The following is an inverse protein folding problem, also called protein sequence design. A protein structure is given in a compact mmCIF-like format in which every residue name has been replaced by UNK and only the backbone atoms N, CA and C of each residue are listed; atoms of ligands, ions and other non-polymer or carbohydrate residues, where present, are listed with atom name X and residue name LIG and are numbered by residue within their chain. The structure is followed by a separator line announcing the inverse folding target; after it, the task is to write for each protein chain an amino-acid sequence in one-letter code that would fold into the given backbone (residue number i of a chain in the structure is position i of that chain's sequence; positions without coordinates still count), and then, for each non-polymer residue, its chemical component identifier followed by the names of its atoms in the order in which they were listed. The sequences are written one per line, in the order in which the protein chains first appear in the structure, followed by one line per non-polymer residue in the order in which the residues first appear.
data_IF_264924800052
#
_entry.id   IF_264924800052
#
_cell.length_a   1.000
_cell.length_b   1.000
_cell.length_c   1.000
_cell.angle_alpha   90.00
_cell.angle_beta   90.00
_cell.angle_gamma   90.00
#
_symmetry.space_group_name_H-M   'P 1'
#
loop_
_entity.id
_entity.type
_entity.pdbx_description
1 polymer ?
#
# COMPACT_ATOMS: atom_id res chain seq x y z
N UNK A 1 -12.32 4.52 15.09
CA UNK A 1 -11.59 5.12 15.53
C UNK A 1 -10.76 5.74 14.21
N UNK A 2 -10.67 6.93 13.59
CA UNK A 2 -10.29 7.33 12.57
C UNK A 2 -8.20 7.77 12.95
N UNK A 3 -8.10 7.05 12.32
CA UNK A 3 -6.37 6.28 12.66
C UNK A 3 -5.51 8.04 11.66
N UNK A 4 -4.74 8.35 12.61
CA UNK A 4 -4.19 9.49 11.41
C UNK A 4 -3.15 9.01 11.12
N UNK A 5 -2.60 8.94 10.12
CA UNK A 5 -1.31 8.48 9.17
C UNK A 5 0.01 8.95 10.06
N UNK A 6 1.17 8.46 10.23
CA UNK A 6 2.01 9.16 11.06
C UNK A 6 3.77 8.89 9.81
N UNK A 7 4.21 10.18 9.73
CA UNK A 7 5.01 10.64 9.11
C UNK A 7 6.36 10.97 9.77
N UNK A 8 6.91 10.07 9.83
CA UNK A 8 8.22 10.85 10.21
C UNK A 8 9.11 11.46 9.37
N UNK A 9 9.01 12.66 8.71
CA UNK A 9 10.08 13.24 7.98
C UNK A 9 11.94 13.85 8.37
N UNK A 10 12.63 13.20 7.64
CA UNK A 10 14.00 13.60 7.86
C UNK A 10 14.57 14.47 6.98
N UNK A 11 14.84 15.96 7.60
CA UNK A 11 15.11 16.86 6.52
C UNK A 11 16.11 17.70 6.99
N UNK A 12 17.45 17.81 7.31
CA UNK A 12 18.20 18.86 7.70
C UNK A 12 18.04 20.18 7.77
N UNK A 13 16.98 20.86 6.16
CA UNK A 13 16.64 22.20 6.43
C UNK A 13 15.59 22.43 7.52
N UNK A 14 15.45 22.43 8.76
CA UNK A 14 14.72 23.34 9.86
C UNK A 14 13.26 24.27 8.96
N UNK A 15 13.74 25.25 8.50
CA UNK A 15 12.69 26.12 7.75
C UNK A 15 11.69 24.96 7.23
N UNK A 16 12.43 24.56 5.86
CA UNK A 16 12.04 23.77 4.71
C UNK A 16 11.06 22.39 5.45
N UNK A 17 11.15 21.99 6.46
CA UNK A 17 10.70 20.82 6.95
C UNK A 17 9.65 21.45 7.66
N UNK A 18 9.88 22.50 8.36
CA UNK A 18 8.63 23.26 8.98
C UNK A 18 7.18 23.41 8.24
N UNK A 19 7.81 23.69 7.20
CA UNK A 19 7.02 24.21 6.06
C UNK A 19 5.96 23.08 5.31
N UNK A 20 7.31 21.87 5.10
CA UNK A 20 6.22 20.43 4.77
C UNK A 20 5.11 19.80 5.71
N UNK A 21 5.95 19.85 7.25
CA UNK A 21 5.41 19.70 8.17
C UNK A 21 3.73 20.43 7.93
N UNK A 22 3.59 21.86 8.31
CA UNK A 22 2.35 22.83 8.08
C UNK A 22 1.64 22.15 6.97
N UNK A 23 2.20 22.03 6.12
CA UNK A 23 1.17 21.70 4.75
C UNK A 23 0.57 20.35 4.59
N UNK A 24 1.22 19.48 5.41
CA UNK A 24 0.98 17.99 5.67
C UNK A 24 -0.24 17.71 6.37
N UNK A 25 0.06 18.43 7.50
CA UNK A 25 -0.79 18.63 8.64
C UNK A 25 -1.95 19.09 8.53
N UNK A 26 -2.27 19.95 7.54
CA UNK A 26 -3.25 20.91 6.82
C UNK A 26 -4.44 19.53 6.34
N UNK A 27 -3.53 18.64 6.36
CA UNK A 27 -4.33 17.27 5.00
C UNK A 27 -4.70 16.13 5.94
N UNK A 28 -4.34 16.53 7.90
CA UNK A 28 -4.55 15.53 8.67
C UNK A 28 -4.06 14.45 8.49
N UNK A 29 -2.62 14.94 8.32
CA UNK A 29 -0.84 13.68 8.94
C UNK A 29 -0.67 14.25 10.20
N UNK A 30 -0.17 13.28 10.70
CA UNK A 30 0.46 13.20 12.25
C UNK A 30 2.22 13.24 11.94
N UNK A 31 2.78 14.81 11.59
CA UNK A 31 4.07 14.73 10.94
C UNK A 31 5.44 15.09 13.05
N UNK A 32 6.33 13.67 12.20
CA UNK A 32 7.19 13.76 13.54
C UNK A 32 8.66 14.32 12.33
N UNK A 33 9.28 15.66 12.84
CA UNK A 33 10.42 16.16 12.02
C UNK A 33 12.09 15.51 12.79
N UNK A 34 12.94 15.22 11.83
CA UNK A 34 14.20 14.30 12.45
C UNK A 34 14.73 15.30 11.83
N UNK A 35 16.06 15.90 12.02
CA UNK A 35 16.87 17.43 11.62
C UNK A 35 18.27 16.43 11.19
N UNK A 36 18.14 15.10 11.25
CA UNK A 36 19.42 14.57 10.38
C UNK A 36 18.61 12.69 10.45
N UNK A 37 19.82 12.28 9.57
CA UNK A 37 19.58 10.62 9.70
C UNK A 37 19.73 10.28 10.78
N UNK A 38 20.37 9.94 11.38
CA UNK A 38 20.94 9.67 13.23
C UNK A 38 19.54 9.87 13.89
N UNK A 39 19.41 11.12 13.88
CA UNK A 39 18.12 11.43 14.67
C UNK A 39 16.61 11.16 14.48
N UNK A 40 16.49 10.94 13.05
CA UNK A 40 15.48 9.71 12.36
C UNK A 40 15.49 8.13 12.11
N UNK A 41 17.06 7.88 12.39
CA UNK A 41 16.90 6.65 12.96
C UNK A 41 16.62 6.06 14.72
N UNK A 42 16.96 7.04 15.48
CA UNK A 42 16.43 6.61 16.45
C UNK A 42 15.00 7.51 16.79
N UNK A 43 14.33 8.40 16.00
CA UNK A 43 13.04 8.39 16.46
C UNK A 43 12.24 7.00 15.72
N UNK A 44 13.03 6.63 14.39
CA UNK A 44 12.04 5.21 13.82
C UNK A 44 12.38 4.12 14.86
N UNK A 45 12.92 3.88 15.77
CA UNK A 45 13.42 2.58 16.29
C UNK A 45 12.52 3.32 17.63
N UNK A 46 12.28 4.31 18.21
CA UNK A 46 11.19 4.45 19.37
C UNK A 46 9.54 4.41 18.54
N UNK A 47 9.06 4.65 17.76
CA UNK A 47 8.38 4.35 17.05
C UNK A 47 8.60 4.08 15.82
N UNK A 48 7.89 2.97 15.29
CA UNK A 48 7.84 3.03 14.17
C UNK A 48 6.89 3.89 13.24
N UNK A 49 7.05 4.81 12.29
CA UNK A 49 6.08 5.52 11.43
C UNK A 49 4.91 4.57 10.25
N UNK A 50 4.39 4.77 10.11
CA UNK A 50 3.25 4.29 8.41
C UNK A 50 4.05 5.22 7.33
N UNK A 51 4.51 6.21 7.58
CA UNK A 51 5.70 6.66 6.08
C UNK A 51 6.70 7.31 6.95
N UNK A 52 8.17 7.21 6.05
CA UNK A 52 8.95 7.63 6.11
C UNK A 52 9.21 8.32 5.12
N UNK A 53 9.18 10.24 5.04
CA UNK A 53 9.37 11.13 4.12
C UNK A 53 10.87 11.21 4.19
N UNK A 54 11.88 11.49 3.39
CA UNK A 54 13.43 11.36 3.59
C UNK A 54 14.00 12.22 2.45
N UNK A 55 14.97 12.88 2.63
CA UNK A 55 15.84 13.84 2.12
C UNK A 55 16.80 12.95 1.94
N UNK A 56 17.74 13.36 0.85
CA UNK A 56 18.87 12.34 0.47
C UNK A 56 20.22 12.88 0.87
N UNK A 57 20.36 14.58 0.88
CA UNK A 57 21.20 15.00 1.49
C UNK A 57 21.24 15.38 3.10
N UNK A 58 21.43 14.65 4.15
CA UNK A 58 21.33 15.05 5.14
C UNK A 58 23.16 14.45 5.86
N UNK A 59 23.65 15.39 6.86
CA UNK A 59 24.78 14.80 7.66
C UNK A 59 24.65 13.78 8.54
N UNK A 60 25.48 12.81 8.94
CA UNK A 60 25.68 12.26 9.95
C UNK A 60 24.99 10.30 9.24
N UNK A 61 24.26 10.44 8.70
CA UNK A 61 23.61 9.28 7.82
C UNK A 61 22.92 10.00 6.75
N UNK A 62 23.22 9.63 5.54
CA UNK A 62 22.50 10.47 4.47
C UNK A 62 21.13 9.21 4.13
N UNK A 63 20.56 10.22 2.75
CA UNK A 63 18.54 9.04 2.99
C UNK A 63 18.85 7.57 2.43
N UNK A 64 20.11 7.45 1.92
CA UNK A 64 20.27 6.07 0.91
C UNK A 64 20.68 5.10 2.34
N UNK A 65 21.52 5.65 3.00
CA UNK A 65 22.24 4.67 4.11
C UNK A 65 21.08 4.58 4.95
N UNK A 66 20.01 5.50 5.55
CA UNK A 66 18.82 5.37 6.55
C UNK A 66 17.63 4.30 5.60
N UNK A 67 17.34 4.74 4.18
CA UNK A 67 16.77 3.73 3.63
C UNK A 67 17.49 1.94 3.54
N UNK A 68 18.60 1.87 3.58
CA UNK A 68 19.00 0.69 3.54
C UNK A 68 18.89 -0.15 5.26
N UNK A 69 19.22 0.58 6.30
CA UNK A 69 19.15 0.26 7.35
C UNK A 69 17.31 0.19 7.96
N UNK A 70 16.97 0.75 7.34
CA UNK A 70 15.37 0.57 7.52
C UNK A 70 15.01 -0.80 6.78
N UNK A 71 15.36 -1.01 6.06
CA UNK A 71 15.22 -2.14 4.80
C UNK A 71 15.91 -3.59 5.56
N UNK A 72 16.59 -3.49 5.81
CA UNK A 72 17.07 -4.68 6.29
C UNK A 72 15.97 -5.63 7.23
N UNK A 73 15.32 -4.95 8.32
CA UNK A 73 14.46 -5.54 9.03
C UNK A 73 12.71 -4.80 8.81
N UNK A 74 12.71 -4.19 7.88
CA UNK A 74 11.52 -3.60 7.84
C UNK A 74 10.59 -3.78 6.72
N UNK A 75 10.13 -4.03 6.16
CA UNK A 75 9.67 -4.35 4.79
C UNK A 75 7.81 -3.51 4.75
N UNK A 76 7.82 -3.23 5.46
CA UNK A 76 6.24 -2.47 5.96
C UNK A 76 5.87 -1.22 5.96
N UNK A 77 6.87 -0.64 6.52
CA UNK A 77 7.26 1.18 6.88
C UNK A 77 7.55 1.37 5.09
N UNK A 78 6.45 2.73 4.58
CA UNK A 78 7.08 3.33 2.96
C UNK A 78 7.55 4.09 3.37
N UNK A 79 8.73 4.41 2.53
CA UNK A 79 9.74 4.71 2.29
C UNK A 79 9.60 5.90 0.87
N UNK A 80 9.28 7.52 1.01
CA UNK A 80 9.56 8.11 0.25
C UNK A 80 10.66 9.40 0.60
N UNK A 81 11.54 8.96 -0.63
CA UNK A 81 13.10 9.64 -0.98
C UNK A 81 11.93 11.24 -1.55
N UNK A 82 12.42 12.32 -0.81
CA UNK A 82 11.85 13.66 -1.23
C UNK A 82 12.60 14.78 -1.26
N UNK A 83 13.39 15.09 -2.21
CA UNK A 83 15.03 15.69 -2.52
C UNK A 83 15.04 16.31 -3.55
N UNK A 84 15.77 17.76 -3.33
CA UNK A 84 15.66 18.69 -4.48
C UNK A 84 16.86 18.19 -5.70
N UNK A 85 17.44 16.99 -5.47
CA UNK A 85 18.82 16.46 -6.60
C UNK A 85 17.76 14.94 -6.89
N UNK A 86 17.39 15.33 -8.14
CA UNK A 86 16.50 14.76 -8.71
C UNK A 86 17.29 14.08 -9.99
N UNK A 87 18.74 13.93 -9.49
CA UNK A 87 19.58 12.84 -10.48
C UNK A 87 18.86 11.82 -10.97
N UNK A 88 18.88 10.98 -12.32
CA UNK A 88 18.64 9.91 -12.63
C UNK A 88 19.14 8.69 -12.04
N UNK A 89 20.68 8.88 -11.46
CA UNK A 89 21.78 7.58 -10.87
C UNK A 89 21.00 7.71 -9.49
N UNK A 90 20.96 8.69 -8.50
CA UNK A 90 20.54 8.55 -7.36
C UNK A 90 18.68 8.01 -6.96
N UNK A 91 18.05 8.61 -7.78
CA UNK A 91 16.97 7.99 -7.92
C UNK A 91 16.64 6.30 -8.10
N UNK A 92 17.29 5.73 -8.97
CA UNK A 92 18.05 4.40 -9.17
C UNK A 92 19.10 3.82 -8.07
N UNK A 93 19.61 4.31 -7.50
CA UNK A 93 20.58 3.80 -6.29
C UNK A 93 19.57 4.02 -4.96
N UNK A 94 18.17 4.72 -4.79
CA UNK A 94 17.22 4.66 -3.74
C UNK A 94 16.35 3.81 -3.65
N UNK A 95 15.83 3.32 -5.21
CA UNK A 95 14.94 2.46 -5.28
C UNK A 95 15.40 1.31 -5.34
N UNK A 96 16.53 1.05 -5.76
CA UNK A 96 17.45 -0.59 -5.37
C UNK A 96 17.72 -0.61 -4.21
N UNK A 97 17.87 0.17 -3.19
CA UNK A 97 17.74 0.61 -1.95
C UNK A 97 16.59 0.33 -0.93
N UNK A 98 15.73 0.02 -1.75
CA UNK A 98 14.47 -0.37 -1.09
C UNK A 98 13.06 0.69 -0.79
N UNK A 99 13.62 1.81 -1.10
CA UNK A 99 12.87 3.03 -1.42
C UNK A 99 11.63 2.96 -2.31
N UNK A 100 10.36 3.03 -1.99
CA UNK A 100 8.93 3.15 -1.91
C UNK A 100 8.85 3.71 -3.62
N UNK A 101 9.03 5.04 -3.45
CA UNK A 101 8.57 6.50 -4.28
C UNK A 101 9.96 7.19 -4.12
N UNK A 102 10.53 7.93 -5.33
CA UNK A 102 11.10 8.95 -5.15
C UNK A 102 9.94 10.00 -5.78
N UNK A 103 10.26 11.25 -5.31
CA UNK A 103 9.46 12.42 -5.39
C UNK A 103 10.46 13.91 -5.43
N UNK A 104 11.00 14.43 -6.55
CA UNK A 104 11.83 15.73 -6.79
C UNK A 104 10.81 16.54 -5.98
N UNK A 105 11.61 17.34 -5.19
CA UNK A 105 11.48 18.59 -4.60
C UNK A 105 10.90 19.62 -5.48
N UNK A 106 9.76 20.50 -5.10
CA UNK A 106 9.53 21.37 -6.06
C UNK A 106 7.70 21.70 -5.72
N UNK A 107 6.79 20.98 -6.26
CA UNK A 107 5.73 21.49 -6.22
C UNK A 107 4.98 21.25 -4.82
N UNK A 108 4.79 21.50 -3.90
CA UNK A 108 3.59 21.49 -2.58
C UNK A 108 2.63 20.35 -3.26
N UNK A 109 1.71 20.36 -4.45
CA UNK A 109 0.91 20.32 -4.62
C UNK A 109 0.96 18.60 -5.11
N UNK A 110 2.02 18.20 -5.49
CA UNK A 110 2.94 16.97 -6.13
C UNK A 110 2.67 15.57 -5.03
N UNK A 111 3.34 16.49 -4.06
CA UNK A 111 3.59 16.13 -2.88
C UNK A 111 2.32 15.69 -2.04
N UNK A 112 1.25 16.41 -1.83
CA UNK A 112 0.19 16.42 -1.03
C UNK A 112 -0.70 14.83 -1.72
N UNK A 113 -0.30 15.05 -2.87
CA UNK A 113 -1.36 14.34 -4.11
C UNK A 113 -0.57 12.83 -3.81
N UNK A 114 0.87 12.46 -3.72
CA UNK A 114 1.06 11.14 -3.33
C UNK A 114 0.47 10.81 -2.03
N UNK A 115 0.95 11.70 -1.02
CA UNK A 115 0.82 10.98 0.24
C UNK A 115 -0.51 11.15 0.54
N UNK A 116 -1.63 11.94 -0.36
CA UNK A 116 -3.03 11.52 0.22
C UNK A 116 -3.69 10.11 -1.04
N UNK A 117 -2.91 9.87 -1.68
CA UNK A 117 -3.06 8.05 -2.56
C UNK A 117 -2.28 7.34 -1.88
N UNK A 118 -1.41 7.44 -1.14
CA UNK A 118 -0.73 6.89 -0.50
C UNK A 118 -1.63 6.67 1.29
N UNK A 119 -1.71 7.70 2.07
CA UNK A 119 -2.92 7.02 2.91
C UNK A 119 -3.95 6.45 2.38
N UNK A 120 -4.61 6.66 1.36
CA UNK A 120 -5.67 5.63 0.95
C UNK A 120 -5.39 4.68 0.54
N UNK A 121 -4.15 4.17 0.48
CA UNK A 121 -3.80 2.39 0.48
C UNK A 121 -3.63 2.14 1.36
N UNK A 122 -2.83 3.03 2.44
CA UNK A 122 -2.80 2.62 3.97
C UNK A 122 -3.82 2.21 4.67
N UNK A 123 -4.45 3.27 4.29
CA UNK A 123 -6.16 2.89 5.65
C UNK A 123 -6.68 2.06 4.86
N UNK A 124 -6.67 1.56 3.31
CA UNK A 124 -7.65 0.86 2.75
C UNK A 124 -6.91 -0.73 3.08
N UNK A 125 -5.89 -0.60 3.37
CA UNK A 125 -5.03 -1.99 3.76
C UNK A 125 -4.88 -2.26 5.16
N UNK A 126 -5.39 -1.14 6.07
CA UNK A 126 -5.91 -0.86 7.70
C UNK A 126 -7.06 -1.54 8.09
N UNK A 127 -8.01 -1.15 7.35
CA UNK A 127 -9.46 -1.65 7.21
C UNK A 127 -9.38 -2.77 6.69
N UNK A 128 -8.63 -3.48 5.76
CA UNK A 128 -9.03 -5.01 4.94
C UNK A 128 -8.58 -5.56 6.01
N UNK A 129 -9.39 -6.20 6.45
CA UNK A 129 -8.79 -7.72 7.25
C UNK A 129 -8.25 -8.44 6.72
N UNK A 130 -6.98 -8.54 7.15
CA UNK A 130 -5.67 -9.57 6.96
C UNK A 130 -6.15 -11.10 6.87
N UNK A 131 -7.71 -11.57 7.66
CA UNK A 131 -7.72 -12.88 7.65
C UNK A 131 -9.52 -12.55 7.32
N UNK A 132 -10.29 -12.95 5.86
CA UNK A 132 -11.41 -12.43 5.42
C UNK A 132 -12.13 -14.23 5.77
N UNK A 133 -13.46 -13.85 6.69
CA UNK A 133 -14.69 -15.08 6.78
C UNK A 133 -15.32 -14.92 5.59
N UNK A 134 -14.71 -15.69 4.63
CA UNK A 134 -16.01 -15.60 3.42
C UNK A 134 -17.07 -16.97 3.42
N UNK A 135 -16.73 -17.89 3.98
CA UNK A 135 -18.85 -18.20 4.40
C UNK A 135 -18.18 -19.27 5.80
N UNK A 136 -19.04 -19.64 6.35
CA UNK A 136 -19.00 -20.83 7.61
C UNK A 136 -17.35 -21.80 7.46
N UNK A 137 -17.41 -22.30 5.78
CA UNK A 137 -16.13 -22.98 5.41
C UNK A 137 -15.25 -22.50 4.79
N UNK A 138 -15.05 -21.38 4.80
CA UNK A 138 -14.24 -20.80 3.96
C UNK A 138 -13.46 -19.75 4.52
N UNK A 139 -11.77 -19.50 4.65
CA UNK A 139 -11.45 -18.68 4.60
C UNK A 139 -10.08 -17.78 3.80
N UNK A 140 -9.93 -16.72 3.55
CA UNK A 140 -8.77 -16.22 3.05
C UNK A 140 -7.90 -15.45 3.80
N UNK A 141 -6.62 -15.56 3.68
CA UNK A 141 -5.59 -14.77 4.58
C UNK A 141 -4.97 -13.57 2.83
N UNK A 142 -5.10 -12.82 3.19
CA UNK A 142 -4.39 -11.85 2.37
C UNK A 142 -3.00 -11.90 2.47
N UNK A 143 -1.98 -11.82 3.30
CA UNK A 143 -0.99 -11.94 3.31
C UNK A 143 -0.05 -12.77 2.99
N UNK A 144 -0.88 -14.33 3.44
CA UNK A 144 -0.28 -15.34 2.73
C UNK A 144 -0.70 -15.79 1.32
N UNK A 145 -1.65 -15.31 1.01
CA UNK A 145 -2.56 -15.55 -0.21
C UNK A 145 -2.94 -16.80 0.07
N UNK A 146 -3.81 -17.49 1.23
CA UNK A 146 -4.40 -18.75 1.39
C UNK A 146 -5.49 -18.81 1.47
N UNK A 147 -6.57 -19.35 0.66
CA UNK A 147 -7.91 -19.86 1.01
C UNK A 147 -8.02 -21.24 1.57
N UNK A 148 -8.52 -21.22 2.66
CA UNK A 148 -8.55 -22.17 3.12
C UNK A 148 -10.38 -22.80 3.05
N UNK A 149 -10.45 -24.77 2.59
CA UNK A 149 -11.69 -24.56 2.06
C UNK A 149 -11.96 -25.86 3.15
N UNK A 150 -13.08 -25.70 3.63
CA UNK A 150 -13.33 -26.91 5.03
C UNK A 150 -11.77 -27.77 5.15
N UNK A 151 -10.58 -26.76 5.89
CA UNK A 151 -10.15 -26.98 6.66
C UNK A 151 -8.73 -27.65 5.54
N UNK A 152 -8.75 -27.26 4.22
CA UNK A 152 -8.00 -27.76 3.08
C UNK A 152 -6.96 -26.13 2.66
N UNK A 153 -6.24 -25.73 2.78
CA UNK A 153 -5.46 -24.51 2.16
C UNK A 153 -4.64 -25.01 1.05
N UNK A 154 -5.22 -23.84 0.18
CA UNK A 154 -4.66 -23.53 -1.22
C UNK A 154 -4.09 -22.14 -1.22
N UNK A 155 -2.89 -22.49 -1.65
CA UNK A 155 -2.20 -20.69 -1.65
C UNK A 155 -2.50 -20.76 -3.15
N UNK A 156 -3.40 -19.38 -3.71
CA UNK A 156 -3.33 -18.57 -4.66
C UNK A 156 -1.67 -17.97 -5.28
N UNK A 157 -1.76 -17.63 -6.56
CA UNK A 157 -1.02 -16.97 -7.31
C UNK A 157 -0.91 -15.40 -7.04
N UNK A 158 0.07 -14.70 -7.35
CA UNK A 158 -0.19 -12.99 -6.73
C UNK A 158 -0.94 -12.15 -7.19
N UNK A 159 -1.44 -12.73 -8.20
CA UNK A 159 -2.73 -11.59 -8.80
C UNK A 159 -3.83 -11.86 -8.87
N UNK A 160 -4.52 -13.45 -8.38
CA UNK A 160 -5.85 -14.05 -7.82
C UNK A 160 -5.64 -14.35 -6.94
N UNK A 161 -4.26 -13.68 -6.13
CA UNK A 161 -4.67 -13.38 -4.23
C UNK A 161 -5.05 -12.18 -4.80
N UNK A 162 -4.71 -11.07 -5.26
CA UNK A 162 -5.08 -9.63 -5.17
C UNK A 162 -6.32 -9.03 -5.71
N UNK A 163 -6.65 -10.04 -6.38
CA UNK A 163 -8.02 -10.02 -7.10
C UNK A 163 -9.03 -10.30 -5.86
N UNK A 164 -8.84 -11.34 -5.23
CA UNK A 164 -9.77 -11.96 -4.28
C UNK A 164 -9.61 -10.97 -2.84
N UNK A 165 -8.92 -10.07 -2.49
CA UNK A 165 -8.63 -9.18 -1.74
C UNK A 165 -9.37 -8.44 -2.08
N UNK A 166 -9.75 -7.36 -3.21
CA UNK A 166 -9.84 -6.68 -3.73
C UNK A 166 -11.41 -6.47 -3.78
N UNK A 167 -12.27 -7.93 -4.34
CA UNK A 167 -13.43 -8.27 -4.30
C UNK A 167 -14.04 -8.34 -2.64
N UNK A 168 -13.39 -9.21 -1.70
CA UNK A 168 -13.20 -8.87 0.01
C UNK A 168 -13.55 -7.67 -0.14
N UNK A 169 -12.35 -6.76 -0.12
CA UNK A 169 -12.76 -5.28 0.60
C UNK A 169 -13.75 -5.04 0.16
N UNK A 170 -14.39 -4.88 -0.71
CA UNK A 170 -16.15 -4.32 -1.44
C UNK A 170 -17.12 -4.96 -0.39
N UNK A 171 -17.08 -6.16 0.75
CA UNK A 171 -17.40 -6.64 1.26
C UNK A 171 -19.61 -6.57 0.91
N UNK A 172 -19.43 -7.56 -0.46
CA UNK A 172 -20.80 -7.74 -0.72
C UNK A 172 -21.12 -6.72 -1.82
N UNK A 173 -20.22 -5.48 -2.11
CA UNK A 173 -20.71 -4.24 -2.73
C UNK A 173 -20.17 -4.49 -4.13
N UNK A 174 -19.93 -4.46 -5.60
CA UNK A 174 -19.92 -4.62 -7.08
C UNK A 174 -18.27 -3.83 -6.80
N UNK A 175 -17.49 -4.82 -7.28
CA UNK A 175 -16.32 -3.81 -7.62
C UNK A 175 -16.11 -4.21 -9.11
N UNK A 176 -16.07 -2.71 -9.58
CA UNK A 176 -15.94 -2.33 -10.79
C UNK A 176 -14.78 -3.13 -11.85
N UNK A 177 -14.57 -3.20 -12.94
CA UNK A 177 -13.35 -3.29 -13.81
C UNK A 177 -12.27 -2.42 -13.45
N UNK A 178 -13.02 -1.09 -13.37
CA UNK A 178 -11.48 -0.03 -12.97
C UNK A 178 -11.10 -0.15 -11.66
N UNK A 179 -11.67 -0.26 -10.89
CA UNK A 179 -11.46 -1.02 -9.58
C UNK A 179 -10.14 -1.65 -9.68
N UNK A 180 -10.61 -3.11 -10.32
CA UNK A 180 -9.59 -4.03 -10.04
C UNK A 180 -8.62 -3.95 -10.52
N UNK A 181 -8.38 -3.41 -11.85
CA UNK A 181 -7.58 -3.35 -12.59
C UNK A 181 -6.26 -1.84 -11.98
N UNK A 182 -7.41 -0.62 -11.60
CA UNK A 182 -5.95 -0.24 -10.67
C UNK A 182 -5.43 -0.91 -9.20
N UNK A 183 -6.67 -1.28 -8.54
CA UNK A 183 -5.63 -1.94 -7.80
C UNK A 183 -5.04 -3.14 -7.69
N UNK A 184 -4.83 -3.45 -8.64
CA UNK A 184 -4.11 -4.65 -9.30
C UNK A 184 -3.03 -4.31 -9.66
N UNK A 185 -2.59 -3.82 -10.76
CA UNK A 185 -1.33 -3.01 -11.84
C UNK A 185 -1.04 -1.54 -11.36
N UNK A 186 -2.22 -0.69 -10.67
CA UNK A 186 -1.25 0.59 -9.94
C UNK A 186 -1.85 1.65 -10.80
N UNK A 187 -2.56 1.71 -12.16
CA UNK A 187 -3.10 2.25 -12.97
C UNK A 187 -4.64 1.94 -13.88
N UNK A 188 -4.78 2.85 -14.59
CA UNK A 188 -6.23 2.75 -15.08
C UNK A 188 -5.86 2.13 -16.73
N UNK A 189 -5.84 0.80 -16.89
CA UNK A 189 -5.12 0.53 -18.46
C UNK A 189 -6.57 -0.47 -19.19
N UNK A 190 -7.55 0.17 -20.34
CA UNK A 190 -8.91 -0.67 -20.81
C UNK A 190 -8.25 -1.93 -21.76
N UNK A 191 -7.02 -1.84 -21.76
CA UNK A 191 -6.47 -3.22 -22.41
C UNK A 191 -6.62 -4.19 -21.41
N UNK A 192 -6.73 -3.88 -20.12
CA UNK A 192 -6.58 -4.94 -18.79
C UNK A 192 -7.78 -5.99 -19.08
N UNK A 193 -9.00 -5.06 -19.24
CA UNK A 193 -10.38 -5.75 -19.44
C UNK A 193 -10.40 -7.46 -19.59
N UNK A 194 -9.75 -7.80 -20.61
CA UNK A 194 -10.29 -9.27 -20.86
C UNK A 194 -9.16 -9.98 -20.06
N UNK A 195 -7.75 -9.75 -19.24
CA UNK A 195 -7.27 -10.41 -18.25
C UNK A 195 -8.43 -10.17 -16.72
N UNK A 196 -9.17 -9.26 -16.54
CA UNK A 196 -9.79 -9.52 -15.17
C UNK A 196 -10.71 -10.69 -15.69
N UNK A 197 -11.85 -11.08 -16.69
CA UNK A 197 -12.37 -11.86 -17.22
C UNK A 197 -11.65 -13.12 -16.67
N UNK A 198 -11.20 -13.17 -17.15
CA UNK A 198 -9.50 -14.56 -17.24
C UNK A 198 -9.68 -14.86 -15.06
N UNK A 199 -8.88 -13.67 -14.41
CA UNK A 199 -8.60 -14.32 -12.93
C UNK A 199 -9.96 -14.26 -12.56
N UNK A 200 -10.90 -14.03 -12.85
CA UNK A 200 -12.05 -14.32 -12.01
C UNK A 200 -12.54 -15.74 -12.53
N UNK A 201 -12.42 -15.95 -13.43
CA UNK A 201 -12.60 -17.34 -14.10
C UNK A 201 -11.58 -18.32 -13.46
N UNK A 202 -10.61 -17.97 -12.78
CA UNK A 202 -9.70 -18.83 -12.52
C UNK A 202 -9.99 -18.71 -10.76
N UNK A 203 -10.57 -17.73 -9.91
CA UNK A 203 -11.03 -17.41 -9.04
C UNK A 203 -12.33 -18.61 -8.13
N UNK A 204 -13.18 -18.51 -9.36
CA UNK A 204 -14.32 -19.40 -9.47
C UNK A 204 -13.67 -20.75 -8.94
N UNK A 205 -12.76 -21.21 -9.93
CA UNK A 205 -12.46 -22.35 -10.10
C UNK A 205 -11.40 -22.74 -9.12
N UNK A 206 -10.88 -21.99 -8.25
CA UNK A 206 -10.42 -22.02 -6.65
C UNK A 206 -11.09 -22.04 -5.25
N UNK A 207 -12.26 -21.55 -5.50
CA UNK A 207 -13.62 -21.35 -4.46
C UNK A 207 -14.40 -22.10 -5.14
N UNK A 208 -14.35 -23.39 -6.29
CA UNK A 208 -15.84 -24.15 -6.63
C UNK A 208 -15.67 -25.34 -5.67
N UNK A 209 -14.90 -25.65 -4.31
CA UNK A 209 -14.85 -26.36 -3.09
C UNK A 209 -15.93 -26.15 -2.15
N UNK A 210 -16.68 -24.26 -2.39
CA UNK A 210 -17.01 -24.18 -1.07
C UNK A 210 -18.25 -23.53 -2.04
N UNK A 211 -19.99 -24.41 -2.20
CA UNK A 211 -21.14 -24.05 -2.75
C UNK A 211 -21.54 -22.92 -2.72
N UNK A 212 -21.27 -22.49 -1.28
CA UNK A 212 -22.03 -21.26 -0.64
C UNK A 212 -21.68 -20.26 -0.79
N UNK A 213 -20.16 -19.94 -2.02
CA UNK A 213 -19.70 -19.14 -2.33
C UNK A 213 -19.68 -19.13 -3.78
N UNK A 214 -19.82 -17.63 -4.37
CA UNK A 214 -20.06 -16.98 -5.92
C UNK A 214 -19.17 -16.36 -6.06
N UNK A 215 -18.64 -15.76 -6.86
CA UNK A 215 -18.45 -14.61 -8.04
C UNK A 215 -19.36 -14.19 -9.10
N UNK A 216 -20.33 -13.01 -8.64
CA UNK A 216 -21.36 -12.70 -10.00
C UNK A 216 -20.66 -11.62 -10.98
N UNK A 217 -21.17 -12.12 -11.79
CA UNK A 217 -20.86 -10.35 -12.67
C UNK A 217 -22.17 -9.73 -13.13
N UNK A 218 -22.41 -8.44 -12.25
CA UNK A 218 -23.23 -7.36 -12.18
C UNK A 218 -22.82 -5.95 -12.42
N UNK A 219 -23.30 -5.28 -13.13
CA UNK A 219 -23.44 -4.35 -14.04
C UNK A 219 -21.91 -3.99 -14.85
N UNK A 220 -21.04 -3.15 -14.54
CA UNK A 220 -19.23 -2.80 -14.79
C UNK A 220 -18.80 -3.75 -14.01
N UNK A 221 -18.97 -4.57 -13.52
CA UNK A 221 -18.09 -5.42 -12.43
C UNK A 221 -18.76 -6.85 -11.92
N UNK A 222 -17.74 -7.36 -10.73
CA UNK A 222 -17.78 -8.40 -9.99
C UNK A 222 -18.19 -8.31 -8.48
N UNK A 223 -19.00 -9.26 -7.74
CA UNK A 223 -19.47 -9.18 -7.21
C UNK A 223 -19.10 -10.62 -6.00
N UNK A 224 -18.27 -10.66 -4.81
CA UNK A 224 -18.28 -11.76 -3.66
C UNK A 224 -19.52 -12.10 -3.43
N UNK A 225 -20.29 -13.23 -3.52
CA UNK A 225 -21.49 -13.22 -2.75
C UNK A 225 -21.13 -14.80 -2.16
N UNK A 226 -21.58 -14.31 -0.53
CA UNK A 226 -21.69 -15.71 0.39
C UNK A 226 -23.31 -16.05 0.22
N UNK A 227 -24.08 -17.10 0.24
CA UNK A 227 -25.22 -17.36 0.06
C UNK A 227 -25.05 -17.81 1.35
N UNK A 228 -26.38 -17.30 2.63
CA UNK A 228 -26.67 -17.97 3.44
C UNK A 228 -27.46 -19.35 3.13
N UNK A 229 -27.00 -20.17 4.53
CA UNK A 229 -27.71 -21.42 4.25
C UNK A 229 -29.03 -20.93 5.10
#
# INVERSE_FOLDING_TARGET
MDTTIRILYAEDDADGAKLTKMILEKENFDVEIALNGAKAWDAYKKQKPDILLVDLDMPKIDGLELTRMIRENDRQTHIIVYTSHGEPAKEIAVLDAGADEFIPKGSPEVLIAHMKRLRDRIKGCMNIPHLYQLSKHTTYNSITREVTINGIATRLPKIEGRFLQLLCAKNHEIADKSYLIIGTWGKADKNKEPEVKKYISRLRGYLKADPSLRIDHEGDGYILICLAD
#
